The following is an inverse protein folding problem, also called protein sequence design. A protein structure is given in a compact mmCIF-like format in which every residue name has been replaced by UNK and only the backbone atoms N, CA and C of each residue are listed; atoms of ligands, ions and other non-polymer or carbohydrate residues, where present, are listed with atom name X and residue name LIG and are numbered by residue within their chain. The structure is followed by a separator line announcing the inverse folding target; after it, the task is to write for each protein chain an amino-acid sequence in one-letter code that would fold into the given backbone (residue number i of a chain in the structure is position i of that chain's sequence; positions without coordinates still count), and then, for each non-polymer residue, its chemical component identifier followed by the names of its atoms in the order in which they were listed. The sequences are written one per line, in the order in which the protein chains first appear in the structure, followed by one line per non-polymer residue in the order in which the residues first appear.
data_IF_049885178842
#
_entry.id   IF_049885178842
#
_cell.length_a   1.000
_cell.length_b   1.000
_cell.length_c   1.000
_cell.angle_alpha   90.00
_cell.angle_beta   90.00
_cell.angle_gamma   90.00
#
_symmetry.space_group_name_H-M   'P 1'
#
loop_
_entity.id
_entity.type
_entity.pdbx_description
1 polymer ?
#
# COMPACT_ATOMS: atom_id res chain seq x y z
N UNK A 1 42.11 5.10 53.57
CA UNK A 1 42.19 4.21 52.82
C UNK A 1 41.02 3.03 52.15
N UNK A 2 39.91 3.76 52.95
CA UNK A 2 38.99 2.88 52.98
C UNK A 2 37.87 3.67 51.99
N UNK A 3 37.74 4.76 51.43
CA UNK A 3 37.64 5.54 50.31
C UNK A 3 37.51 4.93 48.86
N UNK A 4 39.17 4.87 48.66
CA UNK A 4 39.22 4.06 47.31
C UNK A 4 38.83 2.31 46.95
N UNK A 5 38.70 2.28 48.08
CA UNK A 5 38.15 0.42 47.73
C UNK A 5 36.41 0.34 47.42
N UNK A 6 35.83 1.56 48.61
CA UNK A 6 34.48 1.70 47.58
C UNK A 6 33.99 2.33 46.33
N UNK A 7 35.31 3.11 45.86
CA UNK A 7 34.89 3.73 44.79
C UNK A 7 35.27 2.43 43.36
N UNK A 8 36.45 1.52 43.95
CA UNK A 8 37.07 0.54 42.71
C UNK A 8 35.66 -0.43 43.04
N UNK A 9 35.17 -0.82 43.93
CA UNK A 9 34.21 -1.57 44.28
C UNK A 9 32.63 -1.36 43.30
N UNK A 10 32.40 0.16 43.02
CA UNK A 10 31.34 0.51 42.23
C UNK A 10 31.37 0.47 41.42
N UNK A 11 32.29 0.95 40.51
CA UNK A 11 32.81 0.72 39.32
C UNK A 11 33.20 -0.30 38.80
N UNK A 12 33.24 -1.57 39.59
CA UNK A 12 33.33 -2.98 38.69
C UNK A 12 31.81 -3.77 38.91
N UNK A 13 31.02 -2.83 39.83
CA UNK A 13 29.80 -3.25 39.79
C UNK A 13 28.85 -2.70 39.22
N UNK A 14 29.18 -1.04 38.14
CA UNK A 14 28.84 -1.16 36.90
C UNK A 14 29.15 -1.41 35.89
N UNK A 15 30.30 -2.11 35.85
CA UNK A 15 30.92 -2.68 34.69
C UNK A 15 30.22 -4.10 34.59
N UNK A 16 29.94 -4.39 35.00
CA UNK A 16 29.19 -6.06 35.14
C UNK A 16 27.29 -5.65 35.18
N UNK A 17 26.84 -4.65 36.08
CA UNK A 17 26.01 -4.56 35.58
C UNK A 17 25.22 -4.22 34.21
N UNK A 18 26.23 -3.29 33.24
CA UNK A 18 26.23 -3.39 31.69
C UNK A 18 26.52 -4.52 30.84
N UNK A 19 27.39 -5.29 31.55
CA UNK A 19 28.12 -6.60 30.63
C UNK A 19 26.94 -7.23 30.62
N UNK A 20 26.03 -7.43 31.94
CA UNK A 20 24.91 -8.21 31.87
C UNK A 20 24.01 -7.75 31.12
N UNK A 21 23.78 -6.57 31.24
CA UNK A 21 22.41 -5.72 30.32
C UNK A 21 22.49 -6.12 28.44
N UNK A 22 24.03 -6.08 27.99
CA UNK A 22 24.20 -6.26 26.71
C UNK A 22 24.06 -7.76 26.48
N UNK A 23 24.61 -9.00 27.09
CA UNK A 23 24.32 -9.90 27.21
C UNK A 23 22.57 -10.62 26.95
N UNK A 24 21.71 -9.67 28.34
CA UNK A 24 20.68 -9.78 27.96
C UNK A 24 19.70 -9.08 26.28
N UNK A 25 20.67 -7.87 26.08
CA UNK A 25 20.26 -7.03 24.61
C UNK A 25 20.17 -8.42 23.81
N UNK A 26 21.52 -8.94 23.53
CA UNK A 26 21.49 -9.98 22.51
C UNK A 26 20.88 -11.40 22.52
N UNK A 27 20.75 -11.64 23.97
CA UNK A 27 19.18 -12.53 24.05
C UNK A 27 18.51 -12.96 23.82
N UNK A 28 17.60 -10.89 23.61
CA UNK A 28 16.05 -11.06 23.43
C UNK A 28 15.98 -11.01 21.96
N UNK A 29 16.94 -11.06 21.47
CA UNK A 29 16.62 -10.47 19.81
C UNK A 29 16.75 -9.27 18.98
N UNK A 30 16.88 -8.56 19.79
CA UNK A 30 16.46 -7.40 19.40
C UNK A 30 18.04 -6.74 18.73
N UNK A 31 18.13 -7.15 17.57
CA UNK A 31 19.24 -6.61 16.85
C UNK A 31 18.84 -5.56 16.04
N UNK A 32 19.40 -4.12 16.87
CA UNK A 32 19.38 -3.36 15.63
C UNK A 32 19.75 -3.14 14.79
N UNK A 33 18.45 -2.73 13.50
CA UNK A 33 19.13 -2.60 12.26
C UNK A 33 19.81 -3.68 11.79
N UNK A 34 19.37 -4.46 11.48
CA UNK A 34 20.02 -5.77 10.50
C UNK A 34 20.03 -4.96 9.15
N UNK A 35 21.41 -3.61 9.04
CA UNK A 35 22.14 -3.06 7.73
C UNK A 35 22.86 -4.39 7.67
N UNK A 36 22.86 -5.79 7.54
CA UNK A 36 23.39 -6.49 6.44
C UNK A 36 22.85 -5.86 5.29
N UNK A 37 24.40 -5.72 4.46
CA UNK A 37 23.93 -5.94 3.04
C UNK A 37 23.34 -7.20 2.92
N UNK A 38 22.02 -6.96 2.23
CA UNK A 38 21.51 -8.22 1.71
C UNK A 38 21.75 -8.47 0.12
N UNK A 39 23.42 -9.09 0.33
CA UNK A 39 23.63 -9.55 -0.95
C UNK A 39 22.53 -10.76 -2.16
N UNK A 40 21.64 -10.18 -2.30
CA UNK A 40 20.30 -10.38 -3.48
C UNK A 40 21.25 -10.69 -4.38
N UNK A 41 21.60 -11.84 -4.24
CA UNK A 41 22.12 -12.98 -5.39
C UNK A 41 20.93 -12.82 -7.01
N UNK A 42 21.59 -12.14 -7.27
CA UNK A 42 20.72 -12.00 -9.25
C UNK A 42 19.95 -13.17 -9.72
N UNK A 43 19.90 -14.30 -8.87
CA UNK A 43 19.37 -15.85 -9.03
C UNK A 43 17.96 -15.09 -8.13
N UNK A 44 17.98 -14.84 -6.89
CA UNK A 44 17.15 -14.70 -6.06
C UNK A 44 16.26 -13.85 -6.30
N UNK A 45 16.80 -12.19 -6.89
CA UNK A 45 16.05 -11.15 -7.30
C UNK A 45 15.34 -11.28 -8.21
N UNK A 46 15.63 -12.41 -9.38
CA UNK A 46 15.10 -13.30 -10.52
C UNK A 46 13.64 -13.68 -10.26
N UNK A 47 13.66 -14.81 -9.62
CA UNK A 47 12.79 -15.79 -8.82
C UNK A 47 11.76 -14.46 -8.11
N UNK A 48 12.14 -13.65 -7.52
CA UNK A 48 11.82 -12.39 -6.84
C UNK A 48 10.54 -11.67 -7.07
N UNK A 49 10.62 -11.65 -9.16
CA UNK A 49 10.53 -10.90 -9.69
C UNK A 49 9.83 -11.74 -10.67
N UNK A 50 9.76 -12.42 -11.13
CA UNK A 50 8.97 -13.61 -11.34
C UNK A 50 8.03 -13.99 -10.89
N UNK A 51 7.83 -14.47 -9.77
CA UNK A 51 6.90 -14.68 -8.82
C UNK A 51 5.91 -13.27 -8.39
N UNK A 52 6.16 -12.15 -8.51
CA UNK A 52 5.92 -10.71 -8.57
C UNK A 52 4.67 -10.34 -9.45
N UNK A 53 6.09 -10.97 -10.86
CA UNK A 53 4.74 -11.15 -12.29
C UNK A 53 3.60 -11.67 -12.39
N UNK A 54 3.79 -12.96 -11.89
CA UNK A 54 2.37 -13.97 -11.52
C UNK A 54 1.53 -13.80 -10.85
N UNK A 55 1.90 -12.86 -9.72
CA UNK A 55 0.87 -12.26 -9.10
C UNK A 55 -0.15 -11.30 -9.12
N UNK A 56 0.75 -10.48 -9.77
CA UNK A 56 0.68 -9.36 -10.48
C UNK A 56 -1.07 -8.96 -11.12
N UNK A 57 -1.51 -10.04 -11.87
CA UNK A 57 -2.80 -9.82 -11.97
C UNK A 57 -3.97 -9.95 -11.60
N UNK A 58 -4.04 -11.03 -10.05
CA UNK A 58 -4.55 -11.07 -9.29
C UNK A 58 -5.29 -10.14 -8.37
N UNK A 59 -3.48 -9.23 -8.19
CA UNK A 59 -3.54 -7.81 -7.36
C UNK A 59 -4.03 -6.99 -7.93
N UNK A 60 -3.95 -6.98 -9.46
CA UNK A 60 -4.72 -5.35 -9.95
C UNK A 60 -6.13 -6.03 -9.73
N UNK A 61 -6.58 -7.17 -10.17
CA UNK A 61 -8.05 -7.70 -10.06
C UNK A 61 -8.58 -7.23 -8.97
N UNK A 62 -8.26 -8.25 -7.99
CA UNK A 62 -7.82 -7.50 -6.43
C UNK A 62 -8.18 -5.76 -5.74
N UNK A 63 -7.62 -5.49 -6.50
CA UNK A 63 -7.72 -3.49 -6.57
C UNK A 63 -8.87 -3.07 -7.17
N UNK A 64 -8.68 -3.49 -8.52
CA UNK A 64 -10.35 -3.24 -8.87
C UNK A 64 -11.55 -3.49 -8.45
N UNK A 65 -11.63 -4.53 -7.97
CA UNK A 65 -12.92 -5.43 -7.37
C UNK A 65 -13.22 -4.45 -6.24
N UNK A 66 -11.93 -3.86 -5.39
CA UNK A 66 -12.14 -2.79 -4.68
C UNK A 66 -12.78 -1.63 -4.46
N UNK A 67 -12.16 -1.18 -5.72
CA UNK A 67 -12.42 0.06 -6.36
C UNK A 67 -13.93 0.02 -6.62
N UNK A 68 -14.36 -1.16 -7.40
CA UNK A 68 -15.79 -1.39 -7.79
C UNK A 68 -16.38 -1.03 -6.63
N UNK A 69 -16.31 -1.83 -5.56
CA UNK A 69 -17.37 -1.98 -4.42
C UNK A 69 -17.45 -0.62 -4.06
N UNK A 70 -16.31 0.37 -3.34
CA UNK A 70 -16.07 1.48 -3.15
C UNK A 70 -17.22 2.68 -3.92
N UNK A 71 -17.42 2.33 -5.12
CA UNK A 71 -18.10 3.27 -6.82
C UNK A 71 -19.60 2.47 -6.31
N UNK A 72 -19.76 1.58 -6.02
CA UNK A 72 -21.25 1.11 -6.15
C UNK A 72 -21.92 1.50 -4.93
N UNK A 73 -20.88 1.48 -3.24
CA UNK A 73 -21.67 1.80 -2.57
C UNK A 73 -21.73 3.23 -2.16
N UNK A 74 -20.90 3.86 -2.87
CA UNK A 74 -21.65 5.47 -2.99
C UNK A 74 -22.12 6.07 -3.99
N UNK A 75 -22.37 5.87 -5.05
CA UNK A 75 -22.91 5.58 -5.84
C UNK A 75 -24.57 5.60 -5.26
N UNK A 76 -24.71 4.24 -4.75
CA UNK A 76 -26.16 4.12 -3.45
C UNK A 76 -26.70 5.06 -2.72
N UNK A 77 -25.64 4.92 -1.93
CA UNK A 77 -25.82 6.13 -0.88
C UNK A 77 -26.02 7.62 -1.32
N UNK A 78 -25.76 8.29 -2.75
CA UNK A 78 -25.69 9.41 -3.03
C UNK A 78 -27.31 9.57 -3.52
N UNK A 79 -27.42 8.15 -4.44
CA UNK A 79 -28.90 8.18 -5.45
C UNK A 79 -29.79 8.60 -4.32
N UNK A 80 -29.93 7.02 -3.39
CA UNK A 80 -30.78 7.40 -2.44
C UNK A 80 -30.63 9.11 -1.49
N UNK A 81 -29.85 9.59 -0.67
CA UNK A 81 -30.01 10.85 -0.69
C UNK A 81 -30.87 12.46 -1.66
N UNK A 82 -30.26 11.99 -2.51
CA UNK A 82 -30.65 13.08 -3.65
C UNK A 82 -32.06 12.64 -4.33
N UNK A 83 -32.99 11.63 -4.30
CA UNK A 83 -34.03 11.37 -4.64
C UNK A 83 -34.81 10.96 -3.38
N UNK A 84 -34.15 11.01 -2.01
CA UNK A 84 -35.23 10.65 -1.40
C UNK A 84 -35.15 12.26 -0.23
N UNK A 85 -34.44 13.36 -0.72
CA UNK A 85 -34.21 14.51 -0.22
C UNK A 85 -35.40 15.42 0.23
N UNK A 86 -36.30 15.90 1.16
CA UNK A 86 -37.56 15.89 1.62
C UNK A 86 -36.97 17.56 1.71
N UNK A 87 -36.13 18.21 1.69
CA UNK A 87 -36.05 19.44 1.53
C UNK A 87 -36.51 20.29 -0.34
N UNK A 88 -36.30 19.30 -0.79
CA UNK A 88 -36.82 20.24 -2.01
C UNK A 88 -38.00 19.29 -2.65
N UNK A 89 -38.82 20.14 -3.27
CA UNK A 89 -40.53 19.65 -4.09
C UNK A 89 -40.28 18.42 -5.15
N UNK A 90 -41.51 17.48 -5.00
CA UNK A 90 -41.13 16.36 -5.89
C UNK A 90 -41.12 16.12 -7.36
N UNK A 91 -41.23 17.85 -8.07
CA UNK A 91 -41.18 17.74 -9.24
C UNK A 91 -39.28 17.82 -9.41
N UNK A 92 -38.91 18.54 -8.67
CA UNK A 92 -37.07 18.81 -8.60
C UNK A 92 -36.73 17.59 -8.44
N UNK A 93 -37.26 16.18 -7.59
CA UNK A 93 -36.95 15.08 -7.26
C UNK A 93 -36.91 14.43 -8.51
N UNK A 94 -38.12 14.62 -9.56
CA UNK A 94 -38.35 13.56 -10.34
C UNK A 94 -37.25 14.23 -11.62
N UNK A 95 -36.98 15.67 -11.59
CA UNK A 95 -35.57 15.89 -12.74
C UNK A 95 -34.84 15.16 -12.37
N UNK A 96 -34.39 15.32 -11.18
CA UNK A 96 -33.28 14.98 -10.41
C UNK A 96 -32.80 12.94 -11.63
N UNK A 97 -34.13 12.61 -10.78
CA UNK A 97 -33.99 10.87 -10.71
C UNK A 97 -34.07 10.88 -12.90
N UNK A 98 -34.60 11.35 -13.59
CA UNK A 98 -34.07 11.54 -14.72
C UNK A 98 -32.78 11.94 -15.21
N UNK A 99 -32.62 12.89 -14.42
CA UNK A 99 -30.46 13.20 -15.24
C UNK A 99 -30.27 12.03 -14.41
N UNK A 100 -30.35 11.21 -13.37
CA UNK A 100 -29.37 10.41 -12.46
C UNK A 100 -29.58 9.16 -13.82
N UNK A 101 -30.74 8.95 -14.39
CA UNK A 101 -31.20 7.64 -15.03
C UNK A 101 -30.51 8.10 -16.57
N UNK A 102 -30.62 9.45 -16.72
CA UNK A 102 -29.88 9.38 -18.23
C UNK A 102 -28.20 9.36 -18.24
N UNK A 103 -27.71 9.91 -17.17
CA UNK A 103 -26.14 9.63 -16.71
C UNK A 103 -25.70 8.27 -16.48
N UNK A 104 -26.73 7.54 -16.09
CA UNK A 104 -26.79 5.77 -15.83
C UNK A 104 -26.35 5.23 -17.37
N UNK A 105 -27.38 5.12 -18.06
CA UNK A 105 -27.17 4.98 -19.93
C UNK A 105 -26.23 5.49 -20.59
N UNK A 106 -25.54 6.73 -20.23
CA UNK A 106 -24.28 6.98 -20.74
C UNK A 106 -23.35 6.45 -20.51
N UNK A 107 -23.21 5.70 -19.30
CA UNK A 107 -21.60 5.40 -18.50
C UNK A 107 -22.30 3.78 -19.13
N UNK A 108 -23.05 3.23 -19.17
CA UNK A 108 -23.54 1.69 -19.67
C UNK A 108 -23.09 1.67 -21.40
N UNK A 109 -23.38 2.51 -22.41
CA UNK A 109 -23.44 2.96 -23.39
C UNK A 109 -21.82 3.19 -23.71
N UNK A 110 -21.07 3.86 -22.63
CA UNK A 110 -19.65 4.12 -22.62
C UNK A 110 -18.56 2.81 -22.60
N UNK A 111 -19.51 2.01 -21.39
CA UNK A 111 -18.65 1.24 -20.98
C UNK A 111 -18.20 -0.08 -22.11
N UNK A 112 -19.53 -0.44 -23.26
CA UNK A 112 -19.93 -1.15 -23.49
C UNK A 112 -19.26 -1.11 -25.19
N UNK A 113 -18.40 0.06 -25.06
CA UNK A 113 -17.64 0.70 -26.26
C UNK A 113 -15.79 -0.34 -26.34
N UNK A 114 -15.52 -0.03 -24.92
CA UNK A 114 -14.40 -0.75 -24.76
C UNK A 114 -13.94 -2.47 -24.63
N UNK A 115 -14.73 -3.03 -25.13
CA UNK A 115 -14.56 -4.62 -25.21
C UNK A 115 -14.11 -4.90 -26.56
N UNK A 116 -12.69 -5.32 -26.17
CA UNK A 116 -11.87 -6.30 -26.82
C UNK A 116 -10.42 -6.11 -26.19
N UNK A 117 -10.11 -6.67 -25.19
CA UNK A 117 -8.55 -7.20 -24.85
C UNK A 117 -7.75 -6.50 -24.48
N UNK A 118 -8.13 -4.98 -24.43
CA UNK A 118 -7.02 -4.24 -24.04
C UNK A 118 -7.01 -3.74 -22.45
N UNK A 119 -7.70 -4.54 -21.72
CA UNK A 119 -7.92 -3.91 -20.16
C UNK A 119 -6.74 -4.15 -19.49
N UNK A 120 -6.42 -5.67 -18.74
CA UNK A 120 -6.13 -6.09 -17.81
C UNK A 120 -4.79 -5.95 -18.70
N UNK A 121 -4.00 -6.36 -19.86
CA UNK A 121 -2.76 -6.23 -20.19
C UNK A 121 -2.03 -4.86 -20.14
N UNK A 122 -3.04 -3.92 -20.79
CA UNK A 122 -2.72 -2.80 -20.90
C UNK A 122 -2.22 -1.56 -19.54
N UNK A 123 -3.06 -2.28 -18.12
CA UNK A 123 -2.91 -2.03 -17.13
C UNK A 123 -1.80 -2.45 -16.68
N UNK A 124 -1.54 -3.81 -16.45
CA UNK A 124 -0.03 -4.37 -16.01
C UNK A 124 0.87 -3.89 -16.67
N UNK A 125 1.08 -3.59 -17.98
CA UNK A 125 2.07 -2.69 -18.56
C UNK A 125 2.22 -1.33 -17.82
N UNK A 126 1.21 -0.49 -17.82
CA UNK A 126 1.27 0.31 -17.63
C UNK A 126 1.80 0.49 -15.74
N UNK A 127 1.61 -0.15 -15.08
CA UNK A 127 1.87 -0.58 -13.61
C UNK A 127 3.47 -1.08 -14.04
N UNK A 128 3.94 -2.20 -14.71
CA UNK A 128 5.45 -2.43 -15.01
C UNK A 128 6.23 -0.67 -15.31
N UNK A 129 5.61 -0.15 -16.20
CA UNK A 129 6.90 1.27 -17.04
C UNK A 129 6.71 1.95 -16.10
N UNK A 130 5.63 2.49 -15.05
CA UNK A 130 5.45 3.15 -13.49
C UNK A 130 6.84 2.55 -12.91
N UNK A 131 6.70 1.33 -11.94
CA UNK A 131 8.02 0.70 -11.18
C UNK A 131 9.04 1.25 -11.78
N UNK A 132 9.20 0.26 -12.75
CA UNK A 132 10.53 0.67 -13.35
C UNK A 132 11.40 1.94 -13.38
N UNK A 133 10.43 3.12 -13.72
CA UNK A 133 10.58 4.63 -13.63
C UNK A 133 10.92 4.89 -12.32
N UNK A 134 10.28 4.50 -11.40
CA UNK A 134 10.55 4.40 -9.94
C UNK A 134 11.91 3.97 -9.34
N UNK A 135 12.34 2.75 -9.79
CA UNK A 135 13.59 2.50 -9.39
C UNK A 135 14.26 2.91 -10.72
N UNK A 136 14.78 3.17 -11.13
CA UNK A 136 15.48 4.28 -12.16
C UNK A 136 15.78 5.27 -11.48
N UNK A 137 14.98 6.19 -11.15
CA UNK A 137 15.00 7.48 -10.31
C UNK A 137 15.60 7.44 -8.96
N UNK A 138 15.93 5.91 -8.50
CA UNK A 138 16.37 5.58 -7.04
C UNK A 138 17.93 5.53 -7.15
N UNK A 139 17.62 4.81 -8.34
CA UNK A 139 19.23 4.12 -8.86
C UNK A 139 20.38 5.32 -9.06
N UNK A 140 19.59 6.43 -9.89
CA UNK A 140 19.99 7.60 -10.56
C UNK A 140 20.07 8.38 -9.52
N UNK A 141 21.47 8.40 -8.53
CA UNK A 141 21.54 9.35 -7.10
C UNK A 141 21.83 10.64 -8.00
N UNK A 142 20.71 11.83 -7.63
CA UNK A 142 21.24 12.96 -7.88
C UNK A 142 22.12 13.23 -6.81
N UNK A 143 23.14 14.70 -7.05
CA UNK A 143 23.83 15.12 -6.09
C UNK A 143 23.28 15.63 -5.16
#
# INVERSE_FOLDING_TARGET
MVLNRMQNATEEAQKQAMKKREEERKARGESGEDDTPIELNDDDLKKASEEFESALPVFLRTAWDMCALDIEHTVKIICKRVLMDISAPWQIRMRRAYALLRMGQIFEDMGQVEDTKSSCEGAKKKLEEALYSSFKEKAGGRP
#
